data_IF_030897571411
#
_entry.id   IF_030897571411
#
_cell.length_a   1.000
_cell.length_b   1.000
_cell.length_c   1.000
_cell.angle_alpha   90.00
_cell.angle_beta   90.00
_cell.angle_gamma   90.00
#
_symmetry.space_group_name_H-M   'P 1'
#
loop_
_entity.id
_entity.type
_entity.pdbx_description
1 polymer ?
#
# COMPACT_ATOMS: atom_id res chain seq x y z
N UNK A 1 9.39 -37.28 -32.92
CA UNK A 1 8.13 -37.27 -33.12
C UNK A 1 7.68 -36.02 -32.00
N UNK A 2 9.06 -35.04 -31.46
CA UNK A 2 9.02 -34.06 -30.42
C UNK A 2 8.68 -32.57 -30.93
N UNK A 3 7.77 -32.42 -31.68
CA UNK A 3 7.86 -30.70 -32.01
C UNK A 3 6.70 -30.14 -31.86
N UNK A 4 5.49 -31.04 -31.23
CA UNK A 4 4.35 -30.41 -30.86
C UNK A 4 3.83 -30.40 -29.47
N UNK A 5 4.60 -31.12 -28.32
CA UNK A 5 4.59 -30.02 -26.90
C UNK A 5 5.27 -28.99 -26.55
N UNK A 6 6.30 -28.16 -27.24
CA UNK A 6 6.75 -26.92 -27.12
C UNK A 6 6.01 -26.35 -27.64
N UNK A 7 5.34 -25.75 -28.86
CA UNK A 7 4.57 -25.11 -28.96
C UNK A 7 3.32 -24.86 -28.36
N UNK A 8 3.19 -25.52 -27.49
CA UNK A 8 1.59 -25.77 -27.08
C UNK A 8 1.77 -25.27 -25.19
N UNK A 9 3.15 -25.77 -24.81
CA UNK A 9 3.98 -24.85 -23.72
C UNK A 9 3.65 -23.04 -23.82
N UNK A 10 4.41 -23.01 -25.11
CA UNK A 10 4.83 -21.74 -25.10
C UNK A 10 3.25 -20.38 -25.28
N UNK A 11 2.37 -21.10 -26.04
CA UNK A 11 1.00 -20.64 -25.77
C UNK A 11 0.33 -20.49 -24.45
N UNK A 12 0.41 -21.19 -23.46
CA UNK A 12 0.02 -21.45 -22.08
C UNK A 12 0.88 -20.27 -21.25
N UNK A 13 2.18 -20.23 -21.73
CA UNK A 13 2.99 -19.12 -21.04
C UNK A 13 2.68 -17.66 -21.45
N UNK A 14 2.46 -17.36 -22.65
CA UNK A 14 1.75 -16.60 -22.70
C UNK A 14 0.18 -16.02 -22.60
N UNK A 15 -0.65 -16.92 -22.37
CA UNK A 15 -1.51 -16.66 -21.77
C UNK A 15 -1.88 -16.82 -20.13
N UNK A 16 -0.71 -16.96 -19.76
CA UNK A 16 -0.37 -16.51 -18.43
C UNK A 16 -0.01 -15.34 -18.42
N UNK A 17 0.95 -14.96 -19.05
CA UNK A 17 1.63 -13.53 -18.80
C UNK A 17 0.63 -12.64 -19.06
N UNK A 18 -0.72 -12.78 -19.87
CA UNK A 18 -1.49 -11.82 -20.29
C UNK A 18 -2.03 -11.46 -19.13
N UNK A 19 -2.96 -12.90 -18.31
CA UNK A 19 -3.57 -12.58 -16.83
C UNK A 19 -2.77 -12.05 -15.59
N UNK A 20 -1.34 -11.89 -15.67
CA UNK A 20 -0.69 -10.89 -15.02
C UNK A 20 -0.57 -9.99 -15.24
N UNK A 21 -0.22 -9.19 -16.56
CA UNK A 21 -0.35 -8.37 -16.80
C UNK A 21 -1.68 -7.31 -16.49
N UNK A 22 -3.00 -7.94 -17.17
CA UNK A 22 -4.06 -7.31 -16.64
C UNK A 22 -4.51 -7.02 -15.21
N UNK A 23 -4.30 -8.12 -14.28
CA UNK A 23 -4.09 -8.24 -12.98
C UNK A 23 -3.48 -7.02 -12.37
N UNK A 24 -2.29 -6.88 -12.91
CA UNK A 24 -1.45 -5.51 -12.61
C UNK A 24 -1.86 -4.06 -12.96
N UNK A 25 -2.70 -4.13 -14.17
CA UNK A 25 -3.18 -3.15 -14.31
C UNK A 25 -4.29 -2.91 -12.84
N UNK A 26 -5.65 -3.65 -13.41
CA UNK A 26 -6.52 -3.60 -12.31
C UNK A 26 -6.47 -3.45 -10.62
N UNK A 27 -5.42 -4.02 -10.41
CA UNK A 27 -4.73 -3.89 -9.33
C UNK A 27 -4.02 -2.09 -9.05
N UNK A 28 -3.56 -1.62 -10.17
CA UNK A 28 -2.69 0.00 -10.09
C UNK A 28 -4.19 0.71 -9.88
N UNK A 29 -5.16 0.55 -10.93
CA UNK A 29 -6.31 1.56 -11.15
C UNK A 29 -7.33 1.25 -10.11
N UNK A 30 -6.86 0.15 -9.15
CA UNK A 30 -7.95 -0.39 -8.22
C UNK A 30 -7.20 0.50 -6.60
N UNK A 31 -5.82 0.79 -6.73
CA UNK A 31 -5.09 1.61 -5.65
C UNK A 31 -5.57 3.33 -5.84
N UNK A 32 -4.93 3.48 -7.30
CA UNK A 32 -5.38 5.12 -7.50
C UNK A 32 -7.13 5.63 -6.85
N UNK A 33 -7.94 4.88 -7.29
CA UNK A 33 -9.38 5.32 -7.12
C UNK A 33 -9.46 5.02 -5.82
N UNK A 34 -9.11 3.62 -4.98
CA UNK A 34 -9.61 3.60 -3.43
C UNK A 34 -8.76 5.05 -2.59
N UNK A 35 -7.86 5.05 -2.53
CA UNK A 35 -6.67 6.06 -2.07
C UNK A 35 -7.76 7.74 -2.16
N UNK A 36 -8.31 7.81 -3.55
CA UNK A 36 -9.11 8.98 -3.95
C UNK A 36 -10.14 9.04 -3.06
N UNK A 37 -11.27 7.96 -2.82
CA UNK A 37 -12.68 8.09 -2.15
C UNK A 37 -12.30 7.51 -0.16
N UNK A 38 -11.33 7.37 0.06
CA UNK A 38 -10.95 7.66 1.45
C UNK A 38 -10.16 8.71 1.59
N UNK A 39 -9.57 9.64 0.86
CA UNK A 39 -9.10 11.05 1.02
C UNK A 39 -10.21 12.06 0.90
N UNK A 40 -11.17 12.07 -0.43
CA UNK A 40 -12.43 12.88 -0.24
C UNK A 40 -13.43 12.21 0.83
N UNK A 41 -13.74 11.44 1.28
CA UNK A 41 -14.52 10.94 2.49
C UNK A 41 -13.95 11.80 3.60
N UNK A 42 -12.47 11.86 3.88
CA UNK A 42 -11.89 12.77 4.75
C UNK A 42 -11.92 14.08 4.94
N UNK A 43 -11.53 14.33 3.26
CA UNK A 43 -12.17 15.51 3.21
C UNK A 43 -13.31 16.48 3.18
N UNK A 44 -14.61 15.45 2.96
CA UNK A 44 -15.70 15.70 3.38
C UNK A 44 -16.50 15.54 4.41
N UNK A 45 -15.59 15.23 5.34
CA UNK A 45 -16.02 14.98 6.81
C UNK A 45 -16.46 16.42 7.02
N UNK A 46 -17.53 16.56 8.36
CA UNK A 46 -17.88 17.73 8.78
C UNK A 46 -17.14 17.91 10.57
N UNK A 47 -16.30 16.69 10.78
CA UNK A 47 -16.21 16.26 12.12
C UNK A 47 -15.19 15.60 12.08
N UNK A 48 -13.79 16.42 12.08
CA UNK A 48 -12.36 16.19 12.22
C UNK A 48 -11.85 16.36 13.55
N UNK A 49 -11.27 15.83 14.37
CA UNK A 49 -10.99 15.84 15.85
C UNK A 49 -9.72 14.95 16.22
N UNK A 50 -8.55 15.54 16.38
CA UNK A 50 -7.96 14.80 17.22
C UNK A 50 -8.09 14.51 19.03
N UNK A 51 -7.81 12.83 18.92
CA UNK A 51 -8.32 12.28 20.12
C UNK A 51 -6.85 11.60 20.96
N UNK A 52 -6.93 11.17 21.99
CA UNK A 52 -5.71 10.28 22.52
C UNK A 52 -6.14 9.19 22.00
N UNK A 53 -5.38 8.42 21.86
CA UNK A 53 -5.85 6.71 21.56
C UNK A 53 -4.47 5.93 21.93
N UNK A 54 -4.82 5.08 22.42
CA UNK A 54 -3.85 3.89 23.30
C UNK A 54 -3.45 2.92 22.11
N UNK A 55 -2.11 2.60 22.07
CA UNK A 55 -1.29 1.77 21.39
C UNK A 55 -1.35 0.45 21.50
N UNK A 56 -2.29 -0.48 20.78
CA UNK A 56 -2.82 -1.90 21.55
C UNK A 56 -1.53 -2.74 21.10
N UNK A 57 -1.05 -2.71 19.39
CA UNK A 57 0.08 -3.14 19.09
C UNK A 57 1.13 -2.18 18.28
N UNK A 58 2.61 -2.34 18.49
CA UNK A 58 3.18 -1.53 17.83
C UNK A 58 4.71 -2.81 16.88
N UNK A 59 4.34 -2.65 15.77
CA UNK A 59 5.46 -2.90 15.15
C UNK A 59 6.59 -2.04 14.72
N UNK A 60 7.89 -2.13 15.24
CA UNK A 60 9.27 -1.10 14.21
C UNK A 60 9.77 -1.67 13.64
N UNK A 61 9.81 -0.92 11.89
CA UNK A 61 10.92 -1.25 11.11
C UNK A 61 11.93 -0.10 10.68
N UNK A 62 13.05 -0.60 10.67
CA UNK A 62 14.36 0.19 10.84
C UNK A 62 15.42 0.33 9.29
N UNK A 63 15.31 1.65 8.83
CA UNK A 63 15.98 1.93 7.88
C UNK A 63 17.26 1.93 8.22
N UNK A 64 18.51 1.97 7.55
CA UNK A 64 19.49 2.00 7.84
C UNK A 64 20.32 2.23 6.59
N UNK A 65 21.27 3.03 6.40
CA UNK A 65 22.10 3.56 5.31
C UNK A 65 23.71 2.18 5.20
N UNK A 66 23.85 2.44 4.36
CA UNK A 66 25.48 1.72 3.72
C UNK A 66 26.33 1.57 4.73
N UNK A 67 26.24 2.30 6.05
CA UNK A 67 26.83 2.20 6.35
C UNK A 67 26.31 1.97 8.12
N UNK A 68 25.47 1.27 8.36
CA UNK A 68 24.84 0.49 8.92
C UNK A 68 24.11 1.87 10.18
N UNK A 69 24.01 3.37 9.71
CA UNK A 69 23.56 4.24 10.56
C UNK A 69 21.83 3.88 10.20
N UNK A 70 21.12 4.45 11.30
CA UNK A 70 19.84 4.14 11.04
C UNK A 70 19.20 5.89 10.98
N UNK A 71 18.65 5.66 9.35
CA UNK A 71 18.07 6.76 8.96
C UNK A 71 16.83 7.29 9.07
N UNK A 72 15.99 5.92 9.24
CA UNK A 72 14.31 5.94 9.57
C UNK A 72 14.40 4.96 10.22
N UNK A 73 12.82 5.49 11.11
CA UNK A 73 12.30 4.29 11.69
C UNK A 73 10.64 4.70 11.68
N UNK A 74 10.04 3.62 10.92
CA UNK A 74 8.75 3.16 11.28
C UNK A 74 8.21 2.27 11.85
N UNK A 75 7.07 2.83 12.66
CA UNK A 75 6.07 2.10 13.74
C UNK A 75 4.98 1.86 13.12
N UNK A 76 4.58 0.90 12.31
CA UNK A 76 3.21 0.57 12.45
C UNK A 76 2.41 -0.02 13.46
N UNK A 77 1.36 0.77 13.65
CA UNK A 77 0.60 1.17 15.24
C UNK A 77 -0.78 0.49 14.91
N UNK A 78 -1.35 -0.45 15.64
CA UNK A 78 -2.36 -0.84 16.05
C UNK A 78 -2.97 0.17 16.98
N UNK A 79 -4.28 1.76 17.05
CA UNK A 79 -4.26 2.53 18.36
C UNK A 79 -6.10 1.91 18.53
N UNK A 80 -6.40 2.41 19.62
CA UNK A 80 -7.79 2.28 20.34
C UNK A 80 -8.05 3.64 20.73
N UNK A 81 -8.98 3.85 20.05
CA UNK A 81 -9.68 5.23 20.59
C UNK A 81 -11.14 5.62 21.11
N UNK A 82 -11.70 6.06 21.92
CA UNK A 82 -13.09 6.64 22.06
C UNK A 82 -13.50 7.90 21.54
N UNK A 83 -14.54 8.14 21.17
CA UNK A 83 -15.12 8.77 20.70
C UNK A 83 -16.55 8.76 20.75
N UNK A 84 -17.23 10.19 21.46
CA UNK A 84 -18.05 9.75 22.05
C UNK A 84 -19.51 8.43 22.73
N UNK A 85 -18.18 8.12 23.83
CA UNK A 85 -18.76 6.58 24.82
C UNK A 85 -18.28 5.29 23.93
N UNK A 86 -18.12 5.42 22.17
CA UNK A 86 -17.85 4.65 21.33
C UNK A 86 -16.29 3.79 20.79
N UNK A 87 -15.59 2.83 21.29
CA UNK A 87 -14.38 2.68 20.72
C UNK A 87 -14.16 2.43 19.61
N UNK A 88 -13.59 2.68 19.06
CA UNK A 88 -12.97 2.59 17.91
C UNK A 88 -11.39 2.16 17.54
N UNK A 89 -11.20 1.09 16.36
CA UNK A 89 -9.69 0.73 15.99
C UNK A 89 -9.33 1.26 14.55
N UNK A 90 -7.72 1.30 14.73
CA UNK A 90 -7.48 1.67 13.40
C UNK A 90 -6.28 1.54 13.21
N UNK A 91 -5.39 1.79 12.66
CA UNK A 91 -3.63 1.66 11.90
C UNK A 91 -3.72 2.86 11.55
N UNK A 92 -2.09 2.94 12.23
CA UNK A 92 -1.47 4.42 12.05
C UNK A 92 0.31 4.33 11.74
N UNK A 93 1.02 4.91 11.01
CA UNK A 93 2.04 4.82 10.83
C UNK A 93 3.04 6.03 11.31
N UNK A 94 3.81 5.75 12.68
CA UNK A 94 4.39 6.71 12.91
C UNK A 94 5.87 6.70 12.31
N UNK A 95 6.20 7.87 11.47
CA UNK A 95 7.41 7.85 10.96
C UNK A 95 8.79 8.85 11.58
N UNK A 96 9.48 8.32 12.20
CA UNK A 96 11.18 9.08 12.59
C UNK A 96 12.13 9.33 11.93
N UNK A 97 12.46 10.23 11.22
CA UNK A 97 14.09 10.64 11.13
C UNK A 97 15.39 10.40 11.89
N UNK A 98 16.12 10.08 11.93
CA UNK A 98 17.39 10.57 12.50
C UNK A 98 17.43 11.75 13.28
N UNK A 99 17.00 12.77 12.50
CA UNK A 99 17.44 13.90 13.21
C UNK A 99 16.19 14.28 14.10
N UNK A 100 15.25 13.36 14.53
CA UNK A 100 14.34 13.81 15.29
C UNK A 100 14.56 12.74 16.48
N UNK A 101 15.54 11.47 16.28
CA UNK A 101 15.95 10.58 16.89
C UNK A 101 16.77 11.23 17.86
N UNK A 102 17.83 11.84 17.23
CA UNK A 102 18.76 12.19 17.81
C UNK A 102 18.92 13.65 18.84
N UNK A 103 17.75 14.33 18.79
CA UNK A 103 16.97 15.07 19.67
C UNK A 103 16.66 14.93 20.69
N UNK A 104 15.80 13.75 21.52
CA UNK A 104 14.80 13.61 22.69
C UNK A 104 15.53 12.13 22.75
N UNK A 105 15.39 11.93 24.46
CA UNK A 105 15.38 11.01 25.16
C UNK A 105 15.50 9.69 24.42
N UNK A 106 16.17 8.49 25.15
CA UNK A 106 17.13 7.57 24.23
C UNK A 106 16.24 6.46 23.55
N UNK A 107 17.34 6.33 21.95
CA UNK A 107 16.89 5.76 20.83
C UNK A 107 15.67 4.66 20.76
N UNK A 108 15.33 4.35 21.75
CA UNK A 108 14.70 2.69 21.37
C UNK A 108 13.42 2.90 21.52
N UNK A 109 12.60 3.65 22.76
CA UNK A 109 11.36 3.92 23.15
C UNK A 109 10.08 5.15 22.93
N UNK A 110 10.03 5.62 21.07
CA UNK A 110 9.48 6.32 21.33
C UNK A 110 7.82 5.78 21.37
N UNK A 111 7.57 4.31 21.08
CA UNK A 111 6.20 4.12 21.24
C UNK A 111 6.20 2.64 21.16
N UNK A 112 5.23 2.65 22.56
CA UNK A 112 5.22 0.90 22.91
C UNK A 112 3.67 0.61 23.22
N UNK A 113 3.56 -0.29 23.40
CA UNK A 113 1.95 -1.19 23.79
C UNK A 113 1.63 -0.40 24.94
N UNK A 114 0.23 0.33 24.87
CA UNK A 114 0.07 1.17 25.92
C UNK A 114 -0.03 2.42 25.88
N UNK A 115 0.95 2.91 24.99
CA UNK A 115 1.53 4.63 25.31
C UNK A 115 -0.30 5.11 24.71
N UNK A 116 -0.50 6.55 24.89
CA UNK A 116 -0.94 7.26 24.45
C UNK A 116 -0.63 8.32 23.33
N UNK A 117 -1.12 7.59 22.50
CA UNK A 117 -0.67 8.60 21.02
C UNK A 117 -1.89 9.82 20.74
N UNK A 118 -1.37 11.17 20.38
CA UNK A 118 -2.61 11.73 19.81
C UNK A 118 -2.51 11.51 18.56
N UNK A 119 -4.09 10.85 17.59
CA UNK A 119 -4.17 10.97 16.49
C UNK A 119 -5.31 11.90 15.72
N UNK A 120 -5.53 12.38 14.36
CA UNK A 120 -6.45 12.80 14.12
C UNK A 120 -7.31 11.68 13.58
N UNK A 121 -8.85 12.18 13.44
CA UNK A 121 -9.65 10.86 13.18
C UNK A 121 -10.94 11.71 12.66
N UNK A 122 -11.74 11.18 11.56
CA UNK A 122 -12.64 11.93 11.25
C UNK A 122 -14.19 11.02 11.05
N UNK A 123 -15.31 11.84 11.15
CA UNK A 123 -16.95 11.09 11.07
C UNK A 123 -16.86 10.67 9.25
N UNK A 124 -17.07 9.23 9.58
CA UNK A 124 -17.63 8.58 7.90
C UNK A 124 -18.45 8.88 7.23
N UNK A 125 -18.83 9.05 6.25
CA UNK A 125 -20.50 9.10 6.00
C UNK A 125 -21.70 8.50 6.83
N UNK A 126 -21.22 7.09 6.99
CA UNK A 126 -22.03 6.10 8.10
C UNK A 126 -22.02 6.34 9.22
N UNK A 127 -21.27 7.27 9.68
CA UNK A 127 -21.97 8.08 11.21
C UNK A 127 -20.20 7.24 12.04
N UNK A 128 -19.72 6.48 11.44
CA UNK A 128 -18.21 5.90 12.55
C UNK A 128 -17.16 6.20 12.51
N UNK A 129 -16.25 6.04 13.47
CA UNK A 129 -14.62 7.04 13.06
C UNK A 129 -13.79 6.33 12.82
N UNK A 130 -13.22 6.65 11.50
CA UNK A 130 -11.75 6.28 10.99
C UNK A 130 -10.53 6.94 11.21
N UNK A 131 -9.64 6.83 11.43
CA UNK A 131 -8.11 7.52 11.64
C UNK A 131 -7.71 8.30 10.37
N UNK A 132 -7.14 9.84 10.16
CA UNK A 132 -6.96 10.48 8.95
C UNK A 132 -5.93 9.44 7.82
N UNK A 133 -7.31 9.19 6.60
CA UNK A 133 -5.91 8.00 5.62
C UNK A 133 -4.56 8.65 6.03
N UNK A 134 -3.21 8.09 5.66
CA UNK A 134 -2.02 8.74 5.81
C UNK A 134 -1.59 8.43 4.18
N UNK A 135 -1.66 9.33 3.18
CA UNK A 135 -1.13 9.63 2.03
C UNK A 135 0.04 9.08 1.56
N UNK A 136 -0.17 7.54 1.54
CA UNK A 136 1.33 7.22 0.89
C UNK A 136 1.57 7.14 -0.22
N UNK A 137 2.29 8.12 -0.49
CA UNK A 137 2.68 8.63 -1.75
C UNK A 137 3.56 7.23 -2.66
N UNK A 138 4.03 6.18 -1.72
CA UNK A 138 4.90 5.27 -2.38
C UNK A 138 3.55 4.52 -3.12
N UNK A 139 2.25 4.00 -2.11
CA UNK A 139 1.66 2.99 -2.76
C UNK A 139 1.09 3.60 -3.93
N UNK A 140 0.89 4.95 -4.17
CA UNK A 140 0.61 5.80 -5.19
C UNK A 140 0.90 5.28 -6.27
N UNK A 141 2.62 5.72 -6.25
CA UNK A 141 3.48 6.28 -7.44
C UNK A 141 3.67 4.60 -7.92
N UNK A 142 3.57 3.46 -7.15
CA UNK A 142 3.64 2.11 -7.37
C UNK A 142 2.27 1.53 -8.20
N UNK A 143 1.26 1.82 -7.82
CA UNK A 143 0.28 1.58 -8.31
C UNK A 143 0.43 3.27 -9.68
N UNK A 144 0.69 3.78 -10.06
CA UNK A 144 0.91 4.76 -11.43
C UNK A 144 1.85 3.52 -12.12
N UNK A 145 3.24 3.24 -11.37
CA UNK A 145 4.19 2.49 -12.20
C UNK A 145 3.39 0.80 -12.36
N UNK A 146 2.71 0.19 -12.13
CA UNK A 146 2.23 -0.67 -12.29
C UNK A 146 1.31 -0.90 -13.82
N UNK A 147 0.35 0.49 -14.14
CA UNK A 147 -0.42 0.33 -15.23
C UNK A 147 0.78 0.20 -16.34
N UNK A 148 1.46 1.06 -16.51
CA UNK A 148 2.27 1.33 -17.67
C UNK A 148 3.10 -0.52 -18.00
N UNK A 149 3.58 -0.31 -16.47
CA UNK A 149 4.51 -2.07 -16.99
C UNK A 149 3.73 -2.97 -16.91
N UNK A 150 2.19 -3.32 -16.61
CA UNK A 150 0.99 -4.41 -16.71
C UNK A 150 0.60 -3.93 -18.78
N UNK A 151 0.71 -2.91 -19.12
CA UNK A 151 0.54 -2.71 -20.63
C UNK A 151 1.31 -3.38 -21.29
N UNK A 152 2.77 -2.90 -21.01
CA UNK A 152 3.76 -3.69 -21.73
C UNK A 152 4.02 -4.61 -21.94
N UNK A 153 3.49 -5.58 -20.95
CA UNK A 153 3.25 -6.83 -20.54
C UNK A 153 2.28 -7.59 -21.59
N UNK A 154 1.28 -7.30 -21.65
CA UNK A 154 0.42 -7.31 -22.11
C UNK A 154 -0.02 -7.22 -23.84
N UNK A 155 1.39 -6.06 -24.32
CA UNK A 155 1.28 -5.89 -25.78
C UNK A 155 2.75 -6.99 -25.93
N UNK A 156 3.46 -7.24 -25.25
CA UNK A 156 4.60 -8.53 -25.80
C UNK A 156 3.68 -9.52 -25.77
N UNK A 157 2.79 -9.98 -24.76
CA UNK A 157 2.48 -10.94 -24.48
C UNK A 157 1.08 -11.59 -25.93
N UNK A 158 0.87 -10.32 -26.23
CA UNK A 158 -0.31 -10.53 -27.72
C UNK A 158 0.60 -10.65 -28.94
N UNK A 159 1.54 -9.99 -28.74
CA UNK A 159 2.27 -9.89 -29.91
C UNK A 159 2.71 -11.26 -29.95
N UNK A 160 3.53 -12.23 -28.80
CA UNK A 160 4.18 -13.79 -29.25
C UNK A 160 2.46 -14.69 -29.76
N UNK A 161 1.67 -14.27 -29.17
CA UNK A 161 0.60 -15.22 -29.54
C UNK A 161 -0.09 -15.39 -31.23
N UNK A 162 0.20 -13.45 -31.43
CA UNK A 162 -0.26 -13.39 -33.09
C UNK A 162 0.95 -14.05 -33.78
N UNK A 163 2.12 -14.05 -33.34
CA UNK A 163 3.35 -14.66 -33.92
C UNK A 163 2.97 -16.44 -34.09
N UNK A 164 3.02 -17.26 -33.20
CA UNK A 164 2.17 -18.53 -32.95
C UNK A 164 0.89 -18.53 -33.92
N UNK A 165 -0.23 -17.41 -34.35
CA UNK A 165 -1.25 -17.93 -34.98
C UNK A 165 -0.97 -17.90 -36.42
N UNK A 166 0.29 -16.93 -37.03
CA UNK A 166 0.29 -16.80 -38.22
C UNK A 166 1.39 -18.19 -38.64
N UNK A 167 2.32 -18.44 -37.48
CA UNK A 167 3.48 -19.41 -38.17
C UNK A 167 2.83 -20.85 -38.01
N UNK A 168 1.19 -20.95 -37.60
CA UNK A 168 0.41 -22.19 -38.19
C UNK A 168 -0.60 -22.03 -39.43
N UNK A 169 -0.46 -21.02 -40.10
CA UNK A 169 -1.06 -20.78 -41.52
C UNK A 169 -0.55 -21.07 -43.02
N UNK A 170 1.00 -21.24 -42.58
CA UNK A 170 1.64 -21.24 -43.51
C UNK A 170 2.56 -22.56 -43.30
#
# INVERSE_FOLDING_TARGET
>A
MEKNSSKKGDIKISLLGLLIGISLIVAGVYGIVSNKIENQEYKNSTDIRTVNAVVEECRRKDEKNDADILIRSEYNTKVSFVVDGTTYKGRTYFVFAQNELKNSLPFQDKIRRGDEVSVEVYRTSEGSYKIKPDNDIITFLLCCMAIPVGAVVVIIMVLDIFKHASVKRT
#
